data_IF_073800402861
#
_entry.id   IF_073800402861
#
_cell.length_a   1.000
_cell.length_b   1.000
_cell.length_c   1.000
_cell.angle_alpha   90.00
_cell.angle_beta   90.00
_cell.angle_gamma   90.00
#
_symmetry.space_group_name_H-M   'P 1'
#
loop_
_entity.id
_entity.type
_entity.pdbx_description
1 polymer ?
#
# COMPACT_ATOMS: atom_id res chain seq x y z
N UNK A 1 -17.76 -5.44 2.20
CA UNK A 1 -16.49 -4.20 1.90
C UNK A 1 -15.96 -4.32 0.84
N UNK A 2 -15.62 -3.28 -0.36
CA UNK A 2 -14.82 -3.61 -1.31
C UNK A 2 -13.05 -3.53 -0.33
N UNK A 3 -12.38 -4.71 -1.33
CA UNK A 3 -11.07 -4.58 -1.07
C UNK A 3 -10.43 -3.57 -1.20
N UNK A 4 -10.19 -2.61 -2.44
CA UNK A 4 -10.50 -1.40 -2.57
C UNK A 4 -10.08 -0.31 -1.66
N UNK A 5 -11.32 -0.45 -0.93
CA UNK A 5 -11.70 0.73 0.15
C UNK A 5 -10.92 0.11 1.34
N UNK A 6 -10.59 -0.92 1.76
CA UNK A 6 -9.79 -1.09 2.90
C UNK A 6 -8.13 -0.77 2.32
N UNK A 7 -7.75 -1.17 1.49
CA UNK A 7 -6.63 -0.81 0.79
C UNK A 7 -6.22 0.73 0.62
N UNK A 8 -7.19 1.54 0.44
CA UNK A 8 -6.92 2.81 0.47
C UNK A 8 -7.29 3.55 1.68
N UNK A 9 -7.95 3.13 2.65
CA UNK A 9 -8.17 2.81 3.55
C UNK A 9 -6.83 3.27 4.71
N UNK A 10 -6.29 2.12 4.25
CA UNK A 10 -5.10 2.05 5.28
C UNK A 10 -3.42 2.39 4.44
N UNK A 11 -3.67 2.97 3.21
CA UNK A 11 -2.76 3.90 2.83
C UNK A 11 -2.76 5.55 3.57
N UNK A 12 -4.47 5.95 3.62
CA UNK A 12 -4.27 7.15 3.81
C UNK A 12 -3.98 7.07 5.48
N UNK A 13 -4.24 6.12 6.51
CA UNK A 13 -4.45 6.04 8.01
C UNK A 13 -2.76 6.55 7.74
N UNK A 14 -1.93 5.99 7.26
CA UNK A 14 -0.61 6.04 7.11
C UNK A 14 0.17 7.27 6.86
N UNK A 15 -0.46 8.20 5.95
CA UNK A 15 0.00 9.43 5.41
C UNK A 15 -0.56 10.19 6.51
N UNK A 16 -2.07 10.11 7.32
CA UNK A 16 -2.45 11.13 8.25
C UNK A 16 -1.75 10.96 9.57
N UNK A 17 -1.55 9.73 10.05
CA UNK A 17 -0.19 9.23 10.86
C UNK A 17 0.73 9.96 10.98
N UNK A 18 1.72 9.91 10.13
CA UNK A 18 3.00 10.50 9.53
C UNK A 18 3.09 12.21 9.57
N UNK A 19 1.84 12.61 9.03
CA UNK A 19 2.06 14.09 9.19
C UNK A 19 1.64 14.78 10.51
N UNK A 20 0.67 13.79 11.24
CA UNK A 20 0.01 14.25 12.37
C UNK A 20 1.39 14.25 13.22
N UNK A 21 2.14 13.08 13.60
CA UNK A 21 3.11 12.91 13.99
C UNK A 21 4.14 13.81 14.01
N UNK A 22 4.91 13.90 12.21
CA UNK A 22 5.19 15.03 12.27
C UNK A 22 5.02 16.38 12.51
N UNK A 23 3.91 16.44 12.30
CA UNK A 23 3.18 18.42 13.16
C UNK A 23 3.08 18.10 14.06
N UNK A 24 3.24 17.52 15.02
CA UNK A 24 2.97 17.45 16.39
C UNK A 24 4.89 17.97 17.31
N UNK A 25 5.73 16.78 16.53
CA UNK A 25 7.11 16.96 16.43
C UNK A 25 7.78 18.15 16.28
N UNK A 26 7.55 18.58 14.98
CA UNK A 26 7.88 20.38 14.96
C UNK A 26 7.54 21.14 15.39
N UNK A 27 6.05 21.11 15.93
CA UNK A 27 5.74 21.76 17.78
C UNK A 27 6.68 22.01 18.90
N UNK A 28 6.92 20.57 19.35
CA UNK A 28 7.91 20.30 19.94
C UNK A 28 9.49 20.69 20.21
N UNK A 29 10.18 20.09 18.78
CA UNK A 29 11.56 20.65 18.64
C UNK A 29 11.62 22.16 18.30
N UNK A 30 10.70 22.79 17.51
CA UNK A 30 10.74 24.02 17.13
C UNK A 30 12.14 24.01 15.94
N UNK A 31 12.77 22.66 15.87
CA UNK A 31 13.29 22.55 14.33
C UNK A 31 13.05 22.96 13.47
N UNK A 32 13.69 23.42 12.73
CA UNK A 32 12.98 23.71 10.93
C UNK A 32 12.87 22.71 10.60
N UNK A 33 11.59 22.17 9.24
CA UNK A 33 10.86 21.79 8.84
C UNK A 33 11.07 20.43 8.54
N UNK A 34 12.81 19.90 8.92
CA UNK A 34 13.33 18.77 8.55
C UNK A 34 12.69 17.54 9.61
N UNK A 35 11.91 17.78 10.55
CA UNK A 35 11.32 17.03 11.69
C UNK A 35 10.31 16.40 10.71
N UNK A 36 9.26 17.46 10.23
CA UNK A 36 8.10 17.42 9.08
C UNK A 36 8.54 16.14 7.78
N UNK A 37 9.55 16.99 7.22
CA UNK A 37 9.63 16.05 5.86
C UNK A 37 10.16 14.57 6.16
N UNK A 38 11.32 13.97 7.37
CA UNK A 38 11.52 12.90 7.40
C UNK A 38 10.28 11.82 8.10
N UNK A 39 9.33 12.44 9.03
CA UNK A 39 8.37 12.05 9.64
C UNK A 39 7.28 11.73 8.45
N UNK A 40 7.14 12.83 7.39
CA UNK A 40 6.01 12.40 6.57
C UNK A 40 6.77 11.39 5.57
N UNK A 41 7.99 11.85 5.16
CA UNK A 41 8.45 10.28 4.72
C UNK A 41 8.37 9.24 4.94
N UNK A 42 9.20 8.79 6.24
CA UNK A 42 8.74 7.67 7.45
C UNK A 42 7.18 7.27 7.50
N UNK A 43 6.40 7.87 7.57
CA UNK A 43 4.94 7.99 7.78
C UNK A 43 3.95 7.19 6.32
N UNK A 44 4.88 7.89 5.16
CA UNK A 44 4.59 7.35 3.71
C UNK A 44 5.45 6.17 3.36
N UNK A 45 6.43 5.55 4.04
CA UNK A 45 7.05 4.31 3.76
C UNK A 45 6.39 3.64 4.68
N UNK A 46 6.12 4.02 5.84
CA UNK A 46 5.18 2.86 6.98
C UNK A 46 3.90 2.63 5.70
N UNK A 47 3.14 3.70 5.61
CA UNK A 47 1.61 3.61 4.51
C UNK A 47 1.98 2.65 3.48
N UNK A 48 3.24 2.95 2.11
CA UNK A 48 3.37 1.95 1.62
C UNK A 48 4.05 0.16 2.05
N UNK A 49 4.45 0.29 3.16
CA UNK A 49 4.91 -1.21 3.89
C UNK A 49 3.56 -1.70 4.23
N UNK A 50 2.43 -0.98 5.07
CA UNK A 50 1.27 -1.64 5.30
C UNK A 50 0.24 -2.27 3.96
N UNK A 51 0.44 -0.99 2.74
CA UNK A 51 -0.21 -1.84 1.32
C UNK A 51 0.11 -3.07 1.19
N UNK A 52 1.59 -3.22 1.12
CA UNK A 52 2.35 -4.34 0.06
C UNK A 52 1.98 -5.39 1.60
N UNK A 53 1.94 -5.09 2.44
CA UNK A 53 1.47 -6.25 3.45
C UNK A 53 -0.10 -6.68 3.16
N UNK A 54 -1.07 -5.71 3.22
CA UNK A 54 -2.02 -6.16 2.59
C UNK A 54 -2.45 -6.95 1.21
N UNK A 55 -2.04 -6.13 0.39
CA UNK A 55 -1.46 -6.96 -0.78
C UNK A 55 -1.02 -8.52 -0.91
N UNK A 56 -0.02 -8.71 -0.77
CA UNK A 56 0.51 -9.96 -0.02
C UNK A 56 -0.59 -10.90 0.76
N UNK A 57 -1.45 -10.41 1.48
CA UNK A 57 -2.21 -11.25 2.46
C UNK A 57 -3.80 -11.74 1.35
N UNK A 58 -3.97 -10.31 0.58
CA UNK A 58 -5.02 -10.97 -1.12
C UNK A 58 -4.37 -11.65 -1.54
N UNK A 59 -3.27 -11.20 -2.14
CA UNK A 59 -2.77 -12.94 -3.13
C UNK A 59 -2.42 -14.55 -2.40
N UNK A 60 -2.30 -14.39 -1.27
CA UNK A 60 -2.07 -15.14 -0.84
C UNK A 60 -3.70 -15.97 -0.55
N UNK A 61 -4.53 -14.85 -0.70
CA UNK A 61 -6.35 -15.40 -0.88
C UNK A 61 -6.86 -15.79 -1.80
N UNK A 62 -6.15 -15.37 -2.31
CA UNK A 62 -6.53 -15.00 -4.09
C UNK A 62 -5.36 -16.64 -4.91
N UNK A 63 -4.24 -16.85 -4.49
CA UNK A 63 -3.71 -18.16 -4.81
C UNK A 63 -4.45 -19.64 -4.56
N UNK A 64 -5.24 -19.21 -3.11
CA UNK A 64 -6.31 -20.55 -2.64
C UNK A 64 -7.43 -20.76 -3.40
N UNK A 65 -7.53 -19.44 -4.64
CA UNK A 65 -9.01 -19.54 -5.03
C UNK A 65 -9.19 -18.93 -6.52
N UNK A 66 -7.95 -18.14 -7.28
CA UNK A 66 -8.08 -17.98 -8.21
C UNK A 66 -6.53 -18.03 -9.17
N UNK A 67 -5.50 -18.60 -9.11
CA UNK A 67 -4.88 -19.09 -10.28
C UNK A 67 -5.20 -19.66 -11.61
N UNK A 68 -5.98 -18.49 -12.12
CA UNK A 68 -6.61 -19.05 -14.19
C UNK A 68 -6.76 -17.41 -14.33
N UNK A 69 -4.98 -16.82 -14.33
CA UNK A 69 -5.23 -15.84 -15.00
C UNK A 69 -3.06 -15.63 -15.71
N UNK A 70 -3.30 -16.88 -16.57
CA UNK A 70 -2.75 -16.53 -17.42
C UNK A 70 -2.65 -17.73 -18.62
N UNK A 71 -2.79 -17.64 -20.05
CA UNK A 71 -2.54 -18.75 -20.52
C UNK A 71 -3.69 -19.73 -21.09
N UNK A 72 -4.66 -18.83 -21.78
CA UNK A 72 -5.86 -19.60 -22.85
C UNK A 72 -5.75 -18.88 -23.90
N UNK A 73 -4.88 -17.99 -24.51
CA UNK A 73 -4.61 -17.44 -25.64
C UNK A 73 -3.58 -18.47 -26.72
N UNK A 74 -3.34 -19.13 -26.19
CA UNK A 74 -2.81 -20.75 -27.01
C UNK A 74 -3.82 -21.33 -27.73
N UNK A 75 -3.91 -21.31 -29.03
CA UNK A 75 -5.00 -22.29 -29.97
C UNK A 75 -4.07 -22.06 -31.09
N UNK A 76 -3.25 -22.91 -31.18
CA UNK A 76 -2.66 -23.70 -32.06
C UNK A 76 -3.78 -24.31 -33.24
N UNK A 77 -4.64 -23.20 -34.19
CA UNK A 77 -5.57 -23.77 -35.01
C UNK A 77 -5.07 -23.49 -36.22
N UNK A 78 -4.32 -23.78 -37.13
CA UNK A 78 -5.08 -25.14 -38.16
C UNK A 78 -3.93 -25.83 -38.27
N UNK A 79 -4.46 -27.39 -37.59
CA UNK A 79 -3.71 -28.48 -38.24
C UNK A 79 -5.04 -29.12 -39.23
N UNK A 80 -5.06 -28.59 -40.48
CA UNK A 80 -5.84 -29.55 -41.26
C UNK A 80 -5.19 -29.42 -42.41
#
# INVERSE_FOLDING_TARGET
MSVALRLSSEFISGVVVGAAVGWGLDRVFGTMPLCLVIFTGLGTVAGVRNVLRATRAYDEAHKSGGVKQDQSGQSPVDRK
#
